data_IF_654905560633
#
_entry.id   IF_654905560633
#
_cell.length_a   1.000
_cell.length_b   1.000
_cell.length_c   1.000
_cell.angle_alpha   90.00
_cell.angle_beta   90.00
_cell.angle_gamma   90.00
#
_symmetry.space_group_name_H-M   'P 1'
#
loop_
_entity.id
_entity.type
_entity.pdbx_description
1 polymer ?
#
# COMPACT_ATOMS: atom_id res chain seq x y z
N UNK A 1 -33.07 -4.46 19.84
CA UNK A 1 -33.57 -3.28 20.20
C UNK A 1 -33.50 -2.26 19.11
N UNK A 2 -33.94 -0.90 18.52
CA UNK A 2 -33.52 -0.18 17.60
C UNK A 2 -32.96 1.32 18.63
N UNK A 3 -31.72 1.50 18.84
CA UNK A 3 -30.34 2.70 18.74
C UNK A 3 -30.65 3.67 17.91
N UNK A 4 -30.66 5.01 18.42
CA UNK A 4 -30.61 6.21 17.65
C UNK A 4 -29.33 6.88 17.89
N UNK A 5 -28.24 6.68 16.65
CA UNK A 5 -26.93 7.09 17.07
C UNK A 5 -26.56 8.64 16.30
N UNK A 6 -26.38 9.35 16.84
CA UNK A 6 -25.66 10.73 16.26
C UNK A 6 -24.48 10.48 15.65
N UNK A 7 -23.94 11.21 14.20
CA UNK A 7 -22.81 11.58 13.42
C UNK A 7 -22.56 12.48 13.48
N UNK A 8 -21.50 13.09 13.69
CA UNK A 8 -20.90 14.69 13.68
C UNK A 8 -19.89 14.71 12.73
N UNK A 9 -19.89 15.80 11.69
CA UNK A 9 -18.65 15.91 11.21
C UNK A 9 -17.89 17.12 11.76
N UNK A 10 -16.38 17.53 11.58
CA UNK A 10 -15.77 18.66 12.39
C UNK A 10 -15.98 19.84 11.91
N UNK A 11 -17.31 19.99 10.68
CA UNK A 11 -17.83 21.15 10.58
C UNK A 11 -19.00 21.48 11.29
N UNK A 12 -19.47 20.72 12.34
CA UNK A 12 -20.46 20.75 13.05
C UNK A 12 -21.55 20.22 13.17
N UNK A 13 -21.77 19.60 10.65
CA UNK A 13 -22.91 19.02 10.89
C UNK A 13 -22.93 17.85 11.05
N UNK A 14 -24.55 17.30 11.16
CA UNK A 14 -24.80 16.12 12.11
C UNK A 14 -26.05 15.25 11.53
N UNK A 15 -26.02 13.68 11.63
CA UNK A 15 -27.06 13.16 11.16
C UNK A 15 -27.35 11.95 12.38
N UNK A 16 -28.65 12.07 12.14
CA UNK A 16 -29.05 10.89 13.27
C UNK A 16 -29.45 9.78 12.27
N UNK A 17 -29.01 8.71 12.62
CA UNK A 17 -28.65 7.13 12.00
C UNK A 17 -30.16 6.21 13.29
N UNK A 18 -30.99 5.58 12.42
CA UNK A 18 -31.79 4.75 13.42
C UNK A 18 -31.20 3.29 12.83
N UNK A 19 -30.71 2.43 13.92
CA UNK A 19 -30.16 1.19 13.53
C UNK A 19 -30.55 0.02 14.70
N UNK A 20 -30.54 -1.55 14.29
CA UNK A 20 -30.62 -2.53 15.50
C UNK A 20 -29.37 -2.57 15.98
N UNK A 21 -29.22 -3.46 17.27
CA UNK A 21 -27.85 -3.53 17.95
C UNK A 21 -27.56 -4.51 17.46
N UNK A 22 -27.50 -5.60 16.52
CA UNK A 22 -27.14 -6.51 15.82
C UNK A 22 -26.62 -5.87 14.82
N UNK A 23 -26.38 -4.33 13.84
CA UNK A 23 -26.18 -3.73 12.68
C UNK A 23 -24.90 -3.72 12.56
N UNK A 24 -24.57 -3.63 11.82
CA UNK A 24 -22.42 -3.54 11.17
C UNK A 24 -22.85 -1.95 11.36
N UNK A 25 -21.62 -1.14 12.35
CA UNK A 25 -21.35 0.05 12.17
C UNK A 25 -20.72 0.66 10.63
N UNK A 26 -20.53 -0.44 9.77
CA UNK A 26 -20.50 -0.30 8.09
C UNK A 26 -21.67 0.17 7.70
N UNK A 27 -23.07 -0.41 8.38
CA UNK A 27 -24.64 0.06 8.51
C UNK A 27 -24.80 1.63 8.26
N UNK A 28 -24.53 2.30 10.01
CA UNK A 28 -24.68 3.03 10.61
C UNK A 28 -23.91 4.18 9.60
N UNK A 29 -22.32 4.27 9.10
CA UNK A 29 -22.10 4.86 7.86
C UNK A 29 -22.61 5.40 7.11
N UNK A 30 -22.83 4.52 6.46
CA UNK A 30 -23.49 4.52 4.79
C UNK A 30 -25.12 5.28 5.21
N UNK A 31 -25.39 5.00 6.70
CA UNK A 31 -26.69 5.79 6.69
C UNK A 31 -26.50 7.33 7.04
N UNK A 32 -25.48 7.31 7.73
CA UNK A 32 -24.94 8.76 7.65
C UNK A 32 -24.46 9.54 6.58
N UNK A 33 -23.63 9.10 6.26
CA UNK A 33 -23.01 9.61 4.82
C UNK A 33 -24.69 10.13 3.78
N UNK A 34 -25.83 9.47 3.62
CA UNK A 34 -27.11 9.95 3.14
C UNK A 34 -27.10 11.30 3.70
N UNK A 35 -27.64 11.03 5.31
CA UNK A 35 -27.88 12.34 5.93
C UNK A 35 -27.48 13.78 5.81
N UNK A 36 -25.92 13.38 5.82
CA UNK A 36 -24.63 14.41 5.61
C UNK A 36 -24.37 14.48 3.99
N UNK A 37 -24.61 14.14 3.24
CA UNK A 37 -24.30 14.05 1.59
C UNK A 37 -22.48 14.28 1.80
N UNK A 38 -22.14 13.51 2.05
CA UNK A 38 -20.93 13.57 2.43
C UNK A 38 -20.44 11.59 2.22
N UNK A 39 -18.84 11.78 2.21
CA UNK A 39 -18.43 9.96 2.13
C UNK A 39 -17.80 10.32 3.29
N UNK A 40 -17.65 9.05 4.07
CA UNK A 40 -17.25 9.08 5.44
C UNK A 40 -16.04 8.01 5.27
N UNK A 41 -15.02 8.36 5.43
CA UNK A 41 -14.05 7.21 5.83
C UNK A 41 -13.88 6.43 6.85
N UNK A 42 -14.39 6.93 8.03
CA UNK A 42 -14.63 5.90 8.98
C UNK A 42 -15.64 6.69 9.84
N UNK A 43 -16.08 6.20 11.20
CA UNK A 43 -16.78 6.73 12.36
C UNK A 43 -15.60 6.74 13.18
N UNK A 44 -15.67 7.53 14.39
CA UNK A 44 -14.67 7.23 15.84
C UNK A 44 -15.91 7.55 16.76
N UNK A 45 -15.74 6.56 17.75
CA UNK A 45 -16.43 6.91 18.98
C UNK A 45 -16.13 8.40 19.96
N UNK A 46 -16.82 8.78 20.82
CA UNK A 46 -16.28 9.69 21.69
C UNK A 46 -15.14 10.01 22.36
N UNK A 47 -14.60 8.83 22.84
CA UNK A 47 -13.12 8.31 23.33
C UNK A 47 -12.36 8.72 22.25
N UNK A 48 -12.48 8.68 20.88
CA UNK A 48 -11.26 8.50 19.85
C UNK A 48 -10.83 7.66 18.87
N UNK A 49 -11.40 6.33 19.26
CA UNK A 49 -11.34 5.12 18.96
C UNK A 49 -11.88 5.09 17.30
N UNK A 50 -11.61 4.39 16.85
CA UNK A 50 -12.18 4.01 15.22
C UNK A 50 -12.59 2.84 15.59
N UNK A 51 -14.07 2.68 14.83
CA UNK A 51 -14.92 1.72 15.04
C UNK A 51 -14.87 0.85 14.01
N UNK A 52 -14.46 -0.26 13.85
CA UNK A 52 -14.57 -0.98 12.92
C UNK A 52 -15.66 -1.25 12.57
N UNK A 53 -15.77 -1.59 10.82
CA UNK A 53 -17.02 -1.91 10.16
C UNK A 53 -17.66 -2.52 10.20
N UNK A 54 -16.75 -3.80 10.51
CA UNK A 54 -17.38 -5.58 10.50
C UNK A 54 -17.42 -5.58 11.84
N UNK A 55 -17.69 -4.64 13.12
CA UNK A 55 -18.19 -5.21 14.12
C UNK A 55 -19.63 -4.33 13.97
N UNK A 56 -20.11 -5.29 15.41
CA UNK A 56 -21.90 -4.44 15.11
C UNK A 56 -22.07 -3.66 16.14
N UNK A 57 -22.64 -2.68 16.00
CA UNK A 57 -23.26 -1.83 17.36
C UNK A 57 -23.03 -2.05 18.42
N UNK A 58 -24.00 -3.68 19.09
CA UNK A 58 -23.44 -4.04 20.44
C UNK A 58 -21.94 -4.10 20.59
N UNK A 59 -20.98 -5.48 19.31
CA UNK A 59 -19.41 -5.36 19.97
C UNK A 59 -18.66 -4.52 20.02
N UNK A 60 -19.14 -3.11 19.43
CA UNK A 60 -18.96 -1.93 19.58
C UNK A 60 -18.91 -0.79 20.89
N UNK A 61 -19.75 -1.46 21.31
CA UNK A 61 -20.37 -1.04 23.10
C UNK A 61 -21.56 0.47 23.20
N UNK A 62 -21.86 0.67 21.63
CA UNK A 62 -22.84 1.77 21.62
C UNK A 62 -23.91 1.55 22.02
N UNK A 63 -23.94 3.22 22.58
CA UNK A 63 -25.54 3.00 23.29
C UNK A 63 -26.72 3.93 22.58
N UNK A 64 -27.81 3.89 23.07
CA UNK A 64 -28.93 4.78 22.43
C UNK A 64 -28.57 6.25 22.88
N UNK A 65 -28.16 7.34 21.42
CA UNK A 65 -28.04 8.68 21.44
C UNK A 65 -26.69 9.08 22.06
N UNK A 66 -25.49 8.17 21.16
CA UNK A 66 -24.25 8.39 21.47
C UNK A 66 -23.74 9.18 20.34
N UNK A 67 -22.85 10.06 20.13
CA UNK A 67 -22.70 10.53 19.72
C UNK A 67 -21.26 10.28 18.56
N UNK A 68 -20.94 10.20 17.51
CA UNK A 68 -20.24 9.56 16.92
C UNK A 68 -19.21 10.54 16.26
N UNK A 69 -17.90 10.87 15.90
CA UNK A 69 -17.00 11.28 15.03
C UNK A 69 -16.99 11.47 13.96
N UNK A 70 -17.03 11.82 12.71
CA UNK A 70 -17.14 10.96 11.23
C UNK A 70 -15.83 12.10 10.77
N UNK A 71 -15.09 10.92 10.27
CA UNK A 71 -13.88 11.56 9.48
C UNK A 71 -14.71 11.64 7.71
N UNK A 72 -14.24 12.53 7.23
CA UNK A 72 -14.59 12.24 5.65
C UNK A 72 -13.20 11.79 4.75
N UNK A 73 -14.18 11.36 3.83
CA UNK A 73 -13.20 10.79 2.95
C UNK A 73 -12.00 11.22 2.20
N UNK A 74 -10.75 11.83 2.05
CA UNK A 74 -9.83 12.40 1.51
C UNK A 74 -9.17 12.44 0.17
N UNK A 75 -9.24 12.82 -0.39
CA UNK A 75 -8.53 12.50 -1.67
C UNK A 75 -7.24 11.44 -1.77
N UNK A 76 -6.91 10.64 -2.37
CA UNK A 76 -5.73 9.84 -2.07
C UNK A 76 -5.23 9.38 -3.63
N UNK A 77 -4.11 9.65 -3.86
CA UNK A 77 -3.54 8.72 -4.77
C UNK A 77 -3.03 7.58 -4.63
N UNK A 78 -3.38 6.53 -5.38
CA UNK A 78 -3.03 5.44 -5.55
C UNK A 78 -2.07 4.66 -6.86
N UNK A 79 -0.77 3.68 -6.09
CA UNK A 79 -0.05 3.54 -7.01
C UNK A 79 -0.92 2.14 -7.64
N UNK A 80 -0.26 2.20 -9.24
CA UNK A 80 -0.29 1.19 -10.32
C UNK A 80 0.64 0.64 -10.65
N UNK A 81 0.86 -0.47 -10.61
CA UNK A 81 2.38 -1.01 -11.74
C UNK A 81 2.29 -0.13 -13.14
N UNK A 82 1.37 -0.28 -13.95
CA UNK A 82 1.06 1.17 -15.13
C UNK A 82 0.81 2.30 -15.20
N UNK A 83 0.31 2.72 -14.21
CA UNK A 83 -0.52 4.03 -14.06
C UNK A 83 -0.63 4.27 -12.52
N UNK A 84 -1.56 5.37 -12.46
CA UNK A 84 -2.03 5.89 -10.98
C UNK A 84 -3.81 5.74 -11.01
N UNK A 85 -4.08 5.98 -10.15
CA UNK A 85 -5.42 6.28 -9.64
C UNK A 85 -5.57 7.22 -8.44
N UNK A 86 -6.28 8.73 -8.67
CA UNK A 86 -6.90 9.21 -7.38
C UNK A 86 -8.21 8.65 -6.99
N UNK A 87 -8.67 8.37 -5.77
CA UNK A 87 -9.75 8.40 -5.57
C UNK A 87 -10.07 9.73 -5.09
N UNK A 88 -11.20 10.08 -5.65
CA UNK A 88 -11.66 11.62 -4.94
C UNK A 88 -12.55 11.21 -3.46
N UNK A 89 -13.01 12.94 -3.01
CA UNK A 89 -13.73 12.88 -1.61
C UNK A 89 -15.16 12.46 -2.06
N UNK A 90 -15.95 12.34 -3.25
CA UNK A 90 -17.15 12.13 -3.60
C UNK A 90 -17.08 10.47 -3.80
N UNK A 91 -16.00 9.75 -3.45
CA UNK A 91 -15.99 8.46 -3.93
C UNK A 91 -15.59 8.10 -5.24
N UNK A 92 -15.79 8.78 -6.32
CA UNK A 92 -15.68 8.50 -7.92
C UNK A 92 -13.62 8.76 -7.72
N UNK A 93 -13.30 7.53 -8.78
CA UNK A 93 -11.88 7.46 -9.09
C UNK A 93 -11.76 7.90 -10.67
N UNK A 94 -10.24 9.11 -10.67
CA UNK A 94 -10.15 8.82 -11.85
C UNK A 94 -8.67 7.64 -11.89
N UNK A 95 -8.49 7.24 -12.83
CA UNK A 95 -7.45 6.41 -13.13
C UNK A 95 -6.35 6.85 -14.73
N UNK A 96 -5.02 7.00 -14.53
CA UNK A 96 -4.32 7.18 -16.13
C UNK A 96 -3.34 6.05 -16.04
N UNK A 97 -2.45 6.12 -17.35
CA UNK A 97 -1.94 5.44 -17.85
C UNK A 97 -1.85 4.41 -18.94
N UNK A 98 -1.12 3.98 -19.81
CA UNK A 98 -1.13 3.26 -21.30
C UNK A 98 -1.92 2.39 -20.99
N UNK A 99 -1.82 0.82 -19.95
CA UNK A 99 -2.84 -0.37 -20.11
C UNK A 99 -4.14 0.45 -19.81
N UNK A 100 -5.14 1.63 -19.17
CA UNK A 100 -5.94 1.74 -18.41
C UNK A 100 -6.86 2.29 -19.41
N UNK A 101 -6.71 2.83 -20.35
CA UNK A 101 -7.60 3.13 -21.51
C UNK A 101 -9.20 2.40 -21.79
N UNK A 102 -8.81 1.57 -21.31
CA UNK A 102 -10.02 0.48 -21.06
C UNK A 102 -10.90 0.11 -19.89
N UNK A 103 -10.75 0.73 -18.66
CA UNK A 103 -10.91 1.21 -17.22
C UNK A 103 -12.39 1.25 -18.00
N UNK A 104 -13.68 0.55 -17.32
CA UNK A 104 -14.88 0.92 -17.19
C UNK A 104 -15.66 2.23 -16.57
N UNK A 105 -16.36 2.73 -16.78
CA UNK A 105 -16.87 3.86 -15.38
C UNK A 105 -16.70 3.48 -14.76
N UNK A 106 -16.13 3.70 -13.08
CA UNK A 106 -16.23 3.01 -12.19
C UNK A 106 -17.38 3.58 -11.09
N UNK A 107 -17.90 2.63 -10.62
CA UNK A 107 -18.96 3.15 -9.75
C UNK A 107 -18.59 4.18 -8.93
N UNK A 108 -19.62 4.84 -8.18
CA UNK A 108 -19.61 5.29 -7.49
C UNK A 108 -18.68 5.13 -6.08
N UNK A 109 -18.38 5.66 -4.81
CA UNK A 109 -18.17 4.43 -3.73
C UNK A 109 -16.97 4.04 -3.46
N UNK A 110 -16.01 3.65 -4.74
CA UNK A 110 -14.49 3.31 -4.79
C UNK A 110 -14.31 4.07 -3.46
N UNK A 111 -13.69 2.61 -2.67
CA UNK A 111 -12.65 3.16 -1.43
C UNK A 111 -11.08 2.82 -1.77
N UNK A 112 -10.79 1.47 -2.83
CA UNK A 112 -9.47 1.16 -3.02
C UNK A 112 -9.53 0.73 -4.21
N UNK A 113 -8.51 0.83 -4.81
CA UNK A 113 -8.03 0.03 -6.24
C UNK A 113 -6.69 -0.26 -6.02
N UNK A 114 -6.26 -1.89 -6.42
CA UNK A 114 -5.39 -2.57 -6.32
C UNK A 114 -5.05 -3.15 -8.06
N UNK A 115 -3.63 -3.17 -8.18
CA UNK A 115 -3.43 -3.31 -9.66
C UNK A 115 -2.33 -4.67 -9.47
N UNK A 116 -2.47 -5.55 -10.45
CA UNK A 116 -1.33 -6.56 -10.74
C UNK A 116 -0.83 -6.01 -12.24
N UNK A 117 0.27 -6.44 -12.63
CA UNK A 117 0.39 -5.67 -13.93
C UNK A 117 -0.31 -5.48 -14.78
N UNK A 118 -1.31 -6.24 -15.32
CA UNK A 118 -2.17 -6.29 -16.33
C UNK A 118 -3.77 -5.61 -15.93
N UNK A 119 -4.10 -6.44 -14.79
CA UNK A 119 -5.39 -5.97 -13.76
C UNK A 119 -5.43 -5.55 -12.71
N UNK A 120 -6.62 -4.92 -12.42
CA UNK A 120 -7.01 -3.71 -11.33
C UNK A 120 -8.03 -4.66 -10.73
N UNK A 121 -8.51 -4.17 -9.50
CA UNK A 121 -9.67 -4.58 -8.47
C UNK A 121 -10.11 -3.47 -7.97
N UNK A 122 -11.26 -3.16 -7.71
CA UNK A 122 -11.49 -1.89 -7.15
C UNK A 122 -12.39 -2.30 -5.88
N UNK A 123 -12.83 -2.16 -4.28
CA UNK A 123 -13.09 -1.94 -3.25
C UNK A 123 -14.04 -0.92 -2.94
N UNK A 124 -15.53 -1.55 -3.31
CA UNK A 124 -16.50 -0.38 -2.88
C UNK A 124 -17.29 0.01 -1.70
N UNK A 125 -17.61 0.79 -1.50
CA UNK A 125 -18.44 1.30 0.42
C UNK A 125 -19.57 0.41 0.89
N UNK A 126 -19.85 -0.53 -0.19
CA UNK A 126 -20.60 -1.59 0.17
C UNK A 126 -20.00 -3.19 0.19
N UNK A 127 -18.63 -3.08 0.13
CA UNK A 127 -18.18 -4.68 0.08
C UNK A 127 -17.91 -5.20 -0.85
N UNK A 128 -18.65 -4.52 -1.73
CA UNK A 128 -18.90 -5.30 -3.07
C UNK A 128 -17.40 -4.78 -4.00
N UNK A 129 -17.35 -6.06 -4.91
CA UNK A 129 -15.68 -6.26 -5.60
C UNK A 129 -15.97 -5.44 -7.29
N UNK A 130 -15.26 -5.14 -8.11
CA UNK A 130 -14.99 -4.31 -9.56
C UNK A 130 -13.69 -5.01 -9.62
N UNK A 131 -13.75 -6.05 -10.55
CA UNK A 131 -12.63 -6.19 -11.68
C UNK A 131 -12.63 -5.79 -13.03
N UNK A 132 -11.39 -5.75 -13.53
CA UNK A 132 -11.24 -5.10 -15.38
C UNK A 132 -9.85 -5.68 -15.21
N UNK A 133 -9.14 -5.75 -16.94
CA UNK A 133 -8.32 -5.84 -17.32
C UNK A 133 -8.10 -7.00 -18.01
N UNK A 134 -6.82 -7.90 -18.20
CA UNK A 134 -6.55 -9.21 -18.60
C UNK A 134 -7.00 -10.08 -17.58
N UNK A 135 -7.88 -11.08 -18.48
CA UNK A 135 -8.34 -11.97 -17.49
C UNK A 135 -7.66 -13.14 -17.09
N UNK A 136 -6.48 -13.20 -17.65
CA UNK A 136 -5.59 -14.07 -17.03
C UNK A 136 -4.71 -13.50 -15.76
N UNK A 137 -4.69 -12.91 -16.02
CA UNK A 137 -3.79 -11.68 -14.76
C UNK A 137 -4.92 -11.24 -13.70
N UNK A 138 -5.95 -12.06 -13.35
CA UNK A 138 -7.08 -11.83 -12.59
C UNK A 138 -7.90 -10.24 -12.87
N UNK A 139 -8.35 -10.14 -14.04
CA UNK A 139 -9.07 -9.04 -14.23
C UNK A 139 -10.79 -9.60 -14.62
N UNK A 140 -10.97 -10.52 -14.53
CA UNK A 140 -12.34 -11.43 -14.05
C UNK A 140 -12.35 -12.12 -13.05
N UNK A 141 -12.89 -11.50 -12.22
CA UNK A 141 -13.00 -12.56 -10.78
C UNK A 141 -14.88 -12.96 -10.92
N UNK A 142 -15.39 -13.03 -11.82
CA UNK A 142 -16.73 -13.99 -12.08
C UNK A 142 -16.79 -15.44 -11.72
N UNK A 143 -15.96 -16.14 -11.90
CA UNK A 143 -15.58 -17.13 -11.38
C UNK A 143 -15.91 -17.74 -9.45
N UNK A 144 -15.70 -16.92 -8.89
CA UNK A 144 -15.14 -16.84 -7.04
C UNK A 144 -16.34 -15.30 -6.90
N UNK A 145 -17.23 -14.71 -7.22
CA UNK A 145 -18.17 -13.70 -7.08
C UNK A 145 -18.62 -13.80 -6.26
N UNK A 146 -19.47 -14.93 -6.32
CA UNK A 146 -20.02 -15.31 -4.88
C UNK A 146 -20.16 -15.66 -3.59
N UNK A 147 -18.52 -15.62 -3.53
CA UNK A 147 -17.61 -15.87 -1.91
C UNK A 147 -16.87 -14.37 -2.00
N UNK A 148 -17.15 -13.54 -3.05
CA UNK A 148 -16.14 -11.99 -2.69
C UNK A 148 -17.62 -11.43 -2.13
N UNK A 149 -17.94 -11.36 -0.98
CA UNK A 149 -18.61 -10.73 0.06
C UNK A 149 -18.18 -10.23 0.96
N UNK A 150 -18.32 -8.28 1.25
CA UNK A 150 -18.05 -7.86 2.22
C UNK A 150 -15.88 -7.93 2.32
N UNK A 151 -15.75 -7.47 1.03
CA UNK A 151 -14.47 -7.38 0.85
C UNK A 151 -13.79 -6.79 1.64
N UNK A 152 -12.89 -6.81 2.17
CA UNK A 152 -12.12 -5.86 3.18
C UNK A 152 -10.41 -5.16 2.91
N UNK A 153 -9.90 -5.97 2.07
CA UNK A 153 -8.80 -6.26 1.34
C UNK A 153 -8.60 -7.00 0.10
N UNK A 154 -7.72 -6.39 -0.73
CA UNK A 154 -7.35 -7.11 -1.74
C UNK A 154 -5.67 -6.78 -1.68
N UNK A 155 -4.87 -7.97 -1.79
CA UNK A 155 -3.45 -7.61 -2.06
C UNK A 155 -3.35 -8.57 -3.78
N UNK A 156 -2.53 -7.58 -4.36
CA UNK A 156 -1.98 -7.99 -5.91
C UNK A 156 -0.92 -8.99 -5.83
N UNK A 157 -0.56 -9.77 -6.76
CA UNK A 157 0.85 -9.80 -7.06
C UNK A 157 0.76 -9.81 -8.33
N UNK A 158 1.90 -10.62 -9.39
CA UNK A 158 1.88 -9.71 -10.96
C UNK A 158 0.74 -10.94 -11.36
N UNK A 159 -0.12 -11.56 -11.12
CA UNK A 159 -0.88 -11.71 -12.21
C UNK A 159 -1.87 -12.71 -11.44
N UNK A 160 -2.25 -12.30 -10.08
CA UNK A 160 -3.41 -13.08 -9.91
C UNK A 160 -3.97 -12.15 -8.26
N UNK A 161 -4.67 -12.06 -7.59
CA UNK A 161 -5.01 -11.21 -6.35
C UNK A 161 -5.78 -12.68 -5.37
N UNK A 162 -5.60 -11.62 -3.94
CA UNK A 162 -6.23 -12.31 -3.35
C UNK A 162 -6.98 -11.29 -2.08
N UNK A 163 -8.34 -11.49 -1.81
CA UNK A 163 -9.04 -10.79 -1.19
C UNK A 163 -9.08 -11.18 0.67
N UNK A 164 -9.09 -10.86 1.57
CA UNK A 164 -9.65 -10.22 2.92
C UNK A 164 -10.99 -10.26 2.89
N UNK A 165 -11.78 -11.17 3.31
CA UNK A 165 -13.46 -11.41 3.41
C UNK A 165 -13.49 -10.46 5.34
N UNK A 166 -14.65 -9.71 5.77
CA UNK A 166 -14.89 -9.16 6.69
C UNK A 166 -14.98 -10.40 8.08
N UNK A 167 -15.05 -11.83 7.50
CA UNK A 167 -15.04 -12.88 8.63
C UNK A 167 -13.76 -13.31 8.22
N UNK A 168 -12.32 -12.74 7.99
CA UNK A 168 -11.44 -13.13 8.20
C UNK A 168 -10.88 -14.31 7.37
N UNK A 169 -11.85 -14.77 6.12
CA UNK A 169 -11.39 -15.66 5.33
C UNK A 169 -10.94 -15.08 4.16
N UNK A 170 -10.29 -15.71 3.15
CA UNK A 170 -9.30 -15.65 2.11
C UNK A 170 -9.96 -15.89 0.81
N UNK A 171 -10.05 -15.54 -0.18
CA UNK A 171 -10.55 -16.09 -1.72
C UNK A 171 -9.58 -15.20 -2.82
N UNK A 172 -8.91 -15.89 -3.14
CA UNK A 172 -7.97 -15.34 -4.57
C UNK A 172 -8.47 -16.07 -6.01
N UNK A 173 -7.81 -15.04 -6.94
CA UNK A 173 -8.56 -15.85 -8.09
C UNK A 173 -7.31 -15.20 -9.13
N UNK A 174 -7.18 -15.35 -10.54
CA UNK A 174 -6.35 -14.82 -12.01
C UNK A 174 -5.60 -16.49 -11.82
N UNK A 175 -3.99 -16.19 -11.90
CA UNK A 175 -3.69 -17.24 -12.71
C UNK A 175 -3.02 -18.51 -11.58
N UNK A 176 -3.27 -19.68 -11.72
CA UNK A 176 -3.55 -20.46 -10.65
C UNK A 176 -2.17 -20.93 -9.82
N UNK A 177 -0.94 -20.94 -11.05
CA UNK A 177 1.02 -21.28 -11.08
C UNK A 177 1.23 -19.51 -10.29
N UNK A 178 0.38 -18.93 -9.88
CA UNK A 178 0.49 -17.65 -9.36
C UNK A 178 0.19 -17.26 -7.91
N UNK A 179 -0.98 -18.40 -7.70
CA UNK A 179 -1.57 -18.38 -5.96
C UNK A 179 -3.02 -17.52 -6.29
N UNK A 180 -3.15 -17.48 -7.64
CA UNK A 180 -5.01 -17.46 -8.15
C UNK A 180 -5.63 -18.50 -7.75
N UNK A 181 -4.95 -19.84 -7.23
CA UNK A 181 -6.02 -20.85 -6.92
C UNK A 181 -5.14 -21.09 -5.38
N UNK A 182 -6.20 -21.07 -4.16
CA UNK A 182 -5.94 -21.42 -2.90
C UNK A 182 -6.45 -22.47 -1.67
N UNK A 183 -7.09 -23.37 -2.90
CA UNK A 183 -7.90 -24.22 -2.44
C UNK A 183 -7.17 -25.55 -1.59
N UNK A 184 -5.82 -25.89 -2.06
CA UNK A 184 -4.77 -26.46 -1.29
C UNK A 184 -4.78 -26.35 0.19
N UNK A 185 -4.43 -24.81 1.08
CA UNK A 185 -4.51 -24.04 1.94
C UNK A 185 -6.10 -23.55 2.55
N UNK A 186 -7.18 -23.74 1.80
CA UNK A 186 -8.36 -22.89 2.17
C UNK A 186 -8.69 -23.48 3.34
N UNK A 187 -8.47 -24.32 3.99
CA UNK A 187 -9.39 -24.69 5.61
C UNK A 187 -8.13 -23.84 6.29
N UNK A 188 -7.13 -23.60 6.05
CA UNK A 188 -6.06 -23.12 6.73
C UNK A 188 -5.90 -20.93 6.82
N UNK A 189 -6.95 -20.40 5.82
CA UNK A 189 -7.30 -19.30 5.41
C UNK A 189 -8.35 -18.87 5.87
N UNK A 190 -8.15 -18.72 7.88
CA UNK A 190 -9.02 -17.97 8.49
C UNK A 190 -8.71 -17.17 9.81
N UNK A 191 -9.48 -16.12 9.91
CA UNK A 191 -8.89 -15.24 10.69
C UNK A 191 -7.67 -14.53 10.22
N UNK A 192 -7.54 -13.95 8.68
CA UNK A 192 -6.68 -13.89 8.53
C UNK A 192 -6.60 -11.91 8.45
N UNK A 193 -5.39 -11.34 8.76
CA UNK A 193 -5.37 -10.03 9.27
C UNK A 193 -4.51 -9.21 7.93
N UNK A 194 -3.78 -9.99 7.03
CA UNK A 194 -2.68 -9.28 6.41
C UNK A 194 -2.45 -10.20 5.50
N UNK A 195 -1.77 -9.86 3.80
CA UNK A 195 -1.64 -10.86 2.67
C UNK A 195 -0.53 -9.98 2.62
N UNK A 196 0.83 -10.53 1.75
CA UNK A 196 1.52 -10.22 1.23
C UNK A 196 1.50 -10.96 -0.15
N UNK A 197 2.10 -10.38 -1.70
CA UNK A 197 2.24 -11.07 -2.57
C UNK A 197 3.60 -10.54 -3.04
N UNK A 198 4.59 -12.17 -3.05
CA UNK A 198 5.58 -11.97 -4.44
C UNK A 198 5.32 -11.43 -5.74
N UNK A 199 6.20 -12.25 -6.32
CA UNK A 199 5.62 -11.95 -7.97
C UNK A 199 4.63 -12.98 -8.33
N UNK A 200 4.82 -14.18 -7.93
CA UNK A 200 4.06 -15.60 -8.16
C UNK A 200 3.12 -16.21 -7.31
N UNK A 201 3.51 -15.59 -5.95
CA UNK A 201 3.12 -16.44 -4.74
C UNK A 201 2.36 -15.54 -3.55
N UNK A 202 1.66 -15.92 -2.51
CA UNK A 202 1.22 -15.01 -1.14
C UNK A 202 1.76 -15.93 -0.26
N UNK A 203 1.87 -14.60 1.18
CA UNK A 203 1.90 -15.18 2.26
C UNK A 203 0.85 -14.34 3.64
N UNK A 204 0.16 -15.34 3.69
CA UNK A 204 -0.97 -14.64 4.99
C UNK A 204 -0.92 -14.84 6.05
N UNK A 205 -0.75 -13.83 7.19
CA UNK A 205 -0.45 -13.72 8.70
C UNK A 205 -1.78 -13.72 9.26
N UNK A 206 -2.11 -14.62 10.12
CA UNK A 206 -3.57 -15.06 10.42
C UNK A 206 -3.48 -14.27 12.02
N UNK A 207 -4.58 -14.30 12.85
CA UNK A 207 -4.79 -13.45 14.18
C UNK A 207 -3.72 -14.10 15.25
N UNK A 208 -3.21 -15.31 15.24
CA UNK A 208 -2.68 -15.71 16.19
C UNK A 208 -1.23 -15.78 15.36
N UNK A 209 -1.06 -15.01 14.63
CA UNK A 209 0.65 -14.70 14.58
C UNK A 209 1.23 -15.84 13.66
N UNK A 210 0.72 -16.78 13.24
CA UNK A 210 1.17 -18.01 12.14
C UNK A 210 0.83 -17.75 10.52
N UNK A 211 1.70 -18.40 10.06
CA UNK A 211 1.82 -17.31 8.47
C UNK A 211 1.31 -19.12 7.43
N UNK A 212 0.64 -18.54 6.79
CA UNK A 212 0.53 -19.54 5.40
C UNK A 212 0.85 -19.18 4.20
N UNK A 213 1.36 -20.28 3.25
CA UNK A 213 2.09 -19.50 2.36
C UNK A 213 1.17 -20.58 0.74
N UNK A 214 1.07 -19.49 -0.06
CA UNK A 214 0.52 -20.53 -1.09
C UNK A 214 1.15 -19.65 -2.60
N UNK A 215 1.15 -20.48 -3.76
CA UNK A 215 1.60 -20.28 -5.03
C UNK A 215 2.71 -20.95 -5.06
N UNK A 216 3.66 -20.04 -6.39
CA UNK A 216 4.88 -20.95 -6.72
C UNK A 216 6.37 -21.32 -5.73
N UNK A 217 6.54 -22.30 -5.64
CA UNK A 217 7.51 -22.58 -4.03
C UNK A 217 8.65 -21.99 -4.77
N UNK A 218 9.14 -21.81 -5.63
CA UNK A 218 10.48 -20.62 -7.02
C UNK A 218 10.39 -19.45 -6.34
N UNK A 219 8.96 -18.92 -5.95
CA UNK A 219 9.10 -17.33 -5.43
C UNK A 219 8.28 -17.49 -4.04
N UNK A 220 8.41 -18.15 -3.05
CA UNK A 220 8.01 -18.05 -1.86
C UNK A 220 7.19 -18.69 -1.34
N UNK A 221 6.18 -18.89 -2.14
CA UNK A 221 5.16 -20.05 -2.00
C UNK A 221 4.99 -21.28 -1.17
N UNK A 222 5.93 -21.15 -0.56
CA UNK A 222 6.61 -22.82 0.45
C UNK A 222 7.76 -22.10 1.65
N UNK A 223 6.99 -22.28 2.72
CA UNK A 223 7.66 -21.60 4.07
C UNK A 223 7.94 -22.87 4.44
N UNK A 224 7.61 -23.93 4.26
CA UNK A 224 7.59 -25.28 5.18
C UNK A 224 8.93 -25.24 6.08
N UNK A 225 10.34 -24.79 5.63
CA UNK A 225 11.43 -25.40 6.20
C UNK A 225 11.61 -24.04 7.30
N UNK A 226 10.89 -22.86 7.02
CA UNK A 226 11.13 -21.76 8.35
C UNK A 226 9.78 -21.84 9.32
N UNK A 227 8.62 -22.69 8.87
CA UNK A 227 7.57 -23.01 9.78
C UNK A 227 7.05 -22.52 11.44
N UNK A 228 8.75 -23.70 11.97
CA UNK A 228 8.99 -23.09 13.25
C UNK A 228 9.05 -22.07 14.15
N UNK A 229 9.75 -21.14 13.20
CA UNK A 229 9.94 -19.67 13.30
C UNK A 229 9.42 -18.80 13.32
N UNK A 230 7.86 -19.06 12.36
CA UNK A 230 7.21 -17.85 12.02
C UNK A 230 5.87 -17.94 12.89
N UNK A 231 6.26 -17.80 14.28
CA UNK A 231 5.76 -17.38 15.38
C UNK A 231 5.40 -16.06 15.91
N UNK A 232 4.09 -15.35 16.14
CA UNK A 232 4.16 -14.07 16.50
C UNK A 232 4.09 -13.05 15.07
N UNK A 233 4.03 -13.79 13.97
CA UNK A 233 4.45 -12.93 12.79
C UNK A 233 3.61 -11.45 13.00
N UNK A 234 4.40 -10.33 12.83
CA UNK A 234 3.71 -8.68 13.19
C UNK A 234 3.74 -8.30 11.52
N UNK A 235 4.83 -8.08 10.66
CA UNK A 235 4.62 -7.65 9.48
C UNK A 235 5.53 -8.62 8.27
N UNK A 236 4.96 -8.72 7.58
CA UNK A 236 5.24 -9.58 5.79
C UNK A 236 5.82 -8.29 4.92
N UNK A 237 7.04 -8.81 4.65
CA UNK A 237 7.98 -8.26 3.10
C UNK A 237 8.08 -9.19 2.42
N UNK A 238 7.72 -8.67 1.09
CA UNK A 238 8.35 -9.53 -0.09
C UNK A 238 9.23 -8.58 -1.35
N UNK A 239 9.78 -9.75 -1.84
CA UNK A 239 10.69 -9.02 -2.87
C UNK A 239 9.91 -9.93 -4.03
N UNK A 240 10.44 -10.00 -5.17
CA UNK A 240 9.58 -10.89 -6.45
C UNK A 240 9.90 -12.19 -6.53
N UNK A 241 10.83 -12.82 -5.72
CA UNK A 241 11.34 -14.11 -5.55
C UNK A 241 10.88 -14.50 -4.09
N UNK A 242 11.21 -14.16 -3.15
CA UNK A 242 11.06 -14.01 -1.16
C UNK A 242 10.33 -13.58 -0.55
N UNK A 243 10.46 -13.63 0.94
CA UNK A 243 9.59 -13.16 2.05
C UNK A 243 10.65 -12.96 2.95
N UNK A 244 9.84 -12.40 3.69
CA UNK A 244 10.86 -11.62 5.07
C UNK A 244 9.72 -11.74 5.94
N UNK A 245 9.54 -12.19 7.32
CA UNK A 245 8.87 -11.73 8.33
C UNK A 245 9.13 -11.12 9.55
N UNK A 246 8.97 -10.01 10.00
CA UNK A 246 9.29 -9.28 11.01
C UNK A 246 8.39 -10.28 12.63
N UNK A 247 8.98 -10.54 13.22
CA UNK A 247 8.42 -11.21 14.61
C UNK A 247 8.14 -10.18 15.56
N UNK A 248 7.35 -10.40 16.70
CA UNK A 248 6.63 -9.69 17.45
C UNK A 248 7.82 -9.36 18.66
N UNK A 249 9.24 -10.42 18.61
CA UNK A 249 10.42 -10.19 19.32
C UNK A 249 11.26 -9.24 18.52
N UNK A 250 11.06 -8.52 17.67
CA UNK A 250 12.00 -7.82 16.77
C UNK A 250 13.05 -8.44 15.59
N UNK A 251 12.98 -9.88 15.65
CA UNK A 251 13.73 -10.89 14.60
C UNK A 251 13.18 -10.77 13.47
N UNK A 252 13.87 -11.06 12.36
CA UNK A 252 13.67 -11.47 11.18
C UNK A 252 13.73 -12.74 10.53
N UNK A 253 12.29 -13.79 9.95
CA UNK A 253 12.40 -14.53 9.44
C UNK A 253 12.35 -14.43 8.18
N UNK A 254 12.99 -15.07 7.24
CA UNK A 254 13.48 -14.65 5.73
C UNK A 254 13.34 -16.36 5.05
N UNK A 255 12.40 -16.72 3.93
CA UNK A 255 12.56 -17.68 2.75
C UNK A 255 12.28 -17.40 1.34
N UNK A 256 12.35 -17.95 0.88
CA UNK A 256 12.37 -18.12 -0.68
C UNK A 256 13.37 -17.74 -1.36
N UNK A 257 14.47 -17.85 -2.66
CA UNK A 257 15.37 -17.95 -3.44
C UNK A 257 16.36 -18.63 -2.43
N UNK A 258 17.68 -18.49 -3.34
CA UNK A 258 18.59 -18.80 -2.20
C UNK A 258 19.12 -18.09 -1.68
N UNK A 259 18.72 -17.41 -0.61
CA UNK A 259 18.65 -16.53 0.25
C UNK A 259 19.81 -16.92 1.81
N UNK A 260 21.05 -17.36 1.37
CA UNK A 260 21.40 -17.80 2.21
C UNK A 260 21.02 -18.04 4.13
N UNK A 261 19.97 -19.19 3.53
CA UNK A 261 19.17 -19.12 5.29
C UNK A 261 19.38 -19.67 6.39
N UNK A 262 21.06 -19.45 6.48
CA UNK A 262 21.60 -20.13 8.14
C UNK A 262 22.07 -18.94 8.49
N UNK A 263 22.90 -17.61 8.03
CA UNK A 263 23.78 -16.70 8.59
C UNK A 263 22.84 -15.52 9.01
N UNK A 264 21.24 -15.12 8.84
CA UNK A 264 20.89 -13.94 8.91
C UNK A 264 20.37 -14.51 10.33
N UNK A 265 19.40 -14.91 10.86
CA UNK A 265 18.83 -15.43 12.30
C UNK A 265 19.37 -15.12 13.54
N UNK A 266 20.88 -14.90 13.90
CA UNK A 266 21.62 -14.57 14.95
C UNK A 266 21.98 -12.93 14.90
N UNK A 267 21.56 -12.36 13.54
CA UNK A 267 22.14 -10.82 13.39
C UNK A 267 20.82 -10.00 13.04
N UNK A 268 20.07 -9.97 13.08
CA UNK A 268 18.63 -9.21 13.12
C UNK A 268 17.75 -9.54 14.26
N UNK A 269 18.09 -8.81 14.93
CA UNK A 269 17.45 -8.56 16.54
C UNK A 269 17.20 -6.73 16.82
N UNK A 270 15.68 -6.40 17.33
CA UNK A 270 15.63 -5.62 17.03
C UNK A 270 15.24 -4.69 16.08
N UNK A 271 14.57 -5.22 14.94
CA UNK A 271 14.44 -4.41 13.67
C UNK A 271 13.01 -4.08 13.76
N UNK A 272 13.59 -2.92 13.32
CA UNK A 272 12.24 -1.07 13.12
C UNK A 272 11.19 -1.90 12.27
N UNK A 273 12.34 -1.91 10.68
CA UNK A 273 11.03 -2.06 9.71
C UNK A 273 12.17 -2.67 8.45
N UNK A 274 11.75 -3.11 7.59
CA UNK A 274 12.50 -3.96 6.31
C UNK A 274 12.32 -3.42 5.10
N UNK A 275 12.73 -2.47 4.35
CA UNK A 275 12.27 -2.65 3.02
C UNK A 275 12.87 -3.45 1.75
N UNK A 276 12.29 -3.60 0.78
CA UNK A 276 12.27 -4.73 -0.49
C UNK A 276 13.04 -4.45 -1.79
N UNK A 277 13.85 -5.08 -2.64
CA UNK A 277 13.90 -4.49 -3.79
C UNK A 277 12.89 -5.49 -4.64
N UNK A 278 13.52 -5.84 -5.88
CA UNK A 278 13.13 -7.28 -6.47
C UNK A 278 13.60 -8.34 -6.06
N UNK A 279 14.83 -8.40 -5.47
CA UNK A 279 15.99 -9.78 -4.81
C UNK A 279 16.17 -9.28 -4.10
N UNK A 280 16.73 -8.57 -3.01
CA UNK A 280 17.18 -7.72 -1.56
C UNK A 280 16.56 -7.04 -0.69
N UNK A 281 16.89 -7.00 0.35
CA UNK A 281 16.14 -6.53 1.86
C UNK A 281 17.32 -6.01 2.42
N UNK A 282 16.48 -4.96 2.91
CA UNK A 282 17.06 -4.43 3.79
C UNK A 282 16.64 -3.79 4.93
N UNK A 283 17.20 -4.41 6.46
CA UNK A 283 16.38 -4.07 7.23
C UNK A 283 16.95 -3.08 8.39
N UNK A 284 16.04 -2.06 9.04
CA UNK A 284 16.81 -0.68 9.77
C UNK A 284 16.25 -1.16 11.40
N UNK A 285 17.39 -1.25 11.70
CA UNK A 285 16.94 -1.80 13.57
C UNK A 285 16.16 -0.16 14.44
N UNK A 286 16.41 -0.51 15.27
CA UNK A 286 16.43 0.51 16.35
C UNK A 286 17.60 1.26 16.87
N UNK A 287 18.53 1.12 16.80
CA UNK A 287 19.33 1.77 17.07
C UNK A 287 20.22 2.54 15.29
N UNK A 288 19.30 2.47 14.47
CA UNK A 288 19.79 3.08 13.48
C UNK A 288 20.84 2.58 12.62
N UNK A 289 21.28 0.98 12.88
CA UNK A 289 21.75 0.36 11.86
C UNK A 289 21.31 -0.07 10.78
N UNK A 290 21.88 0.11 9.83
CA UNK A 290 20.92 -0.87 8.80
C UNK A 290 21.65 -2.00 8.34
N UNK A 291 20.84 -3.40 8.17
CA UNK A 291 21.45 -4.84 7.60
C UNK A 291 20.97 -5.31 6.12
N UNK A 292 22.10 -5.51 5.04
CA UNK A 292 21.58 -5.95 3.73
C UNK A 292 21.41 -7.20 3.64
N UNK A 293 20.42 -8.05 3.03
CA UNK A 293 20.86 -9.15 2.28
C UNK A 293 20.26 -9.77 1.20
N UNK A 294 20.61 -10.46 0.35
CA UNK A 294 20.15 -11.08 -1.54
C UNK A 294 20.68 -10.83 -2.26
N UNK A 295 20.72 -10.49 -3.51
CA UNK A 295 21.56 -10.30 -4.53
C UNK A 295 22.11 -8.89 -4.57
N UNK A 296 23.47 -9.14 -4.46
CA UNK A 296 24.75 -8.11 -4.05
C UNK A 296 24.18 -6.82 -5.08
N UNK A 297 24.30 -7.38 -6.36
CA UNK A 297 23.93 -6.13 -7.42
C UNK A 297 22.71 -5.49 -7.04
N UNK A 298 21.66 -5.90 -7.00
CA UNK A 298 20.23 -5.71 -6.46
C UNK A 298 20.17 -4.86 -4.90
N UNK A 299 21.61 -4.36 -4.71
CA UNK A 299 21.26 -3.54 -2.78
C UNK A 299 21.55 -4.69 -1.86
N UNK A 300 21.82 -6.06 -2.15
CA UNK A 300 21.52 -6.74 -1.10
C UNK A 300 23.62 -6.83 -0.17
N UNK A 301 24.09 -5.95 -0.82
CA UNK A 301 25.40 -5.47 -0.11
C UNK A 301 25.93 -3.86 -0.16
N UNK A 302 25.76 -4.00 0.99
CA UNK A 302 25.72 -2.16 1.51
C UNK A 302 27.47 -2.25 1.94
N UNK A 303 28.58 -3.11 2.04
CA UNK A 303 29.31 -2.89 2.55
C UNK A 303 30.61 -1.43 1.84
N UNK A 304 30.21 -1.11 0.62
CA UNK A 304 30.99 -0.28 -0.19
C UNK A 304 30.29 1.50 0.77
N UNK A 305 28.83 1.53 1.70
CA UNK A 305 28.65 2.95 2.57
C UNK A 305 28.19 2.56 3.32
N UNK A 306 28.64 1.46 3.90
CA UNK A 306 28.34 0.89 5.42
C UNK A 306 28.62 2.18 6.60
N UNK A 307 29.95 3.08 5.99
CA UNK A 307 30.78 3.60 6.65
C UNK A 307 29.55 5.34 6.90
N UNK A 308 28.64 5.20 6.19
CA UNK A 308 28.08 6.59 5.31
C UNK A 308 26.61 6.30 6.19
N UNK A 309 26.12 4.88 6.59
CA UNK A 309 25.45 4.77 7.38
C UNK A 309 24.81 4.68 8.51
N UNK A 310 24.99 6.12 9.16
CA UNK A 310 25.03 6.44 10.36
C UNK A 310 23.57 6.90 10.95
N UNK A 311 23.07 5.96 11.69
CA UNK A 311 21.56 6.96 12.41
C UNK A 311 20.57 6.72 11.71
N UNK A 312 20.97 5.73 10.83
CA UNK A 312 19.60 5.80 9.35
C UNK A 312 17.90 5.48 10.39
N UNK A 313 17.65 6.96 9.46
CA UNK A 313 15.92 6.88 10.39
C UNK A 313 14.94 6.59 9.40
N UNK A 314 15.24 6.32 8.30
CA UNK A 314 14.32 6.27 6.61
C UNK A 314 15.21 5.16 5.91
N UNK A 315 14.29 4.67 5.00
CA UNK A 315 14.56 3.34 4.54
C UNK A 315 13.56 3.25 3.24
N UNK A 316 13.89 2.94 1.93
CA UNK A 316 13.37 3.10 1.05
C UNK A 316 13.88 2.44 -0.32
N UNK A 317 13.19 1.22 -1.20
CA UNK A 317 14.07 0.45 -2.20
C UNK A 317 12.87 0.71 -3.30
N UNK A 318 14.02 0.88 -4.51
CA UNK A 318 13.38 1.17 -6.08
C UNK A 318 13.44 -0.71 -6.34
N UNK A 319 13.41 -1.26 -7.79
CA UNK A 319 13.58 -2.44 -8.32
C UNK A 319 14.86 -2.96 -7.92
N UNK A 320 15.87 -2.01 -7.65
CA UNK A 320 17.33 -2.47 -7.48
C UNK A 320 18.16 -1.77 -6.42
N UNK A 321 17.56 -0.82 -6.12
CA UNK A 321 18.46 -0.28 -5.41
C UNK A 321 17.80 0.41 -4.57
N UNK A 322 18.80 1.00 -3.24
CA UNK A 322 17.91 1.50 -1.96
C UNK A 322 18.08 2.76 -1.74
N UNK A 323 17.96 3.62 -1.12
CA UNK A 323 18.17 5.42 -0.31
C UNK A 323 17.95 5.02 0.90
N UNK A 324 18.74 5.26 1.36
CA UNK A 324 18.71 5.52 3.31
C UNK A 324 18.91 7.67 3.46
N UNK A 325 18.03 7.78 4.51
CA UNK A 325 18.37 8.99 5.13
C UNK A 325 19.15 8.92 6.30
N UNK A 326 20.23 9.43 6.84
CA UNK A 326 20.81 9.26 8.17
C UNK A 326 20.60 10.70 9.37
N UNK A 327 20.64 10.14 10.32
CA UNK A 327 20.46 11.14 10.93
C UNK A 327 20.60 12.78 11.16
N UNK A 328 21.31 12.44 10.49
CA UNK A 328 22.26 14.13 9.69
C UNK A 328 21.42 14.73 8.69
N UNK A 329 20.08 13.57 8.05
CA UNK A 329 19.57 14.45 7.28
C UNK A 329 20.28 14.06 5.47
N UNK A 330 21.46 13.62 5.98
CA UNK A 330 22.04 13.30 4.42
C UNK A 330 21.24 12.06 3.61
N UNK A 331 21.02 11.77 2.62
CA UNK A 331 20.98 10.81 2.08
C UNK A 331 21.83 10.04 1.19
N UNK A 332 22.01 8.55 1.40
CA UNK A 332 22.82 7.59 1.27
C UNK A 332 21.98 6.71 0.24
N UNK A 333 22.63 6.10 -1.08
CA UNK A 333 22.47 5.42 -1.96
C UNK A 333 22.90 4.32 -2.14
N UNK A 334 23.29 3.13 -2.74
CA UNK A 334 23.43 1.36 -3.29
C UNK A 334 22.46 0.78 -3.87
N UNK A 335 23.11 0.01 -4.01
CA UNK A 335 22.39 -0.96 -5.42
C UNK A 335 22.42 -0.77 -6.75
N UNK A 336 21.91 -1.19 -7.71
CA UNK A 336 21.97 -1.01 -8.81
C UNK A 336 22.21 0.74 -9.56
N UNK A 337 22.85 1.28 -10.29
CA UNK A 337 23.19 2.29 -11.27
C UNK A 337 22.03 2.70 -11.87
N UNK A 338 21.06 1.84 -12.83
CA UNK A 338 20.51 1.79 -13.28
C UNK A 338 18.96 2.24 -13.01
N UNK A 339 19.27 1.57 -11.34
CA UNK A 339 17.84 1.73 -10.47
C UNK A 339 18.11 2.79 -9.47
N UNK A 340 19.19 3.82 -9.41
CA UNK A 340 18.96 5.26 -9.08
C UNK A 340 20.21 4.85 -7.75
N UNK A 341 20.68 4.29 -7.65
CA UNK A 341 21.76 4.11 -6.66
C UNK A 341 22.89 4.91 -6.51
N UNK A 342 22.61 6.22 -7.79
CA UNK A 342 23.80 7.28 -8.19
C UNK A 342 22.54 8.23 -7.17
N UNK A 343 23.23 9.06 -5.86
CA UNK A 343 22.81 9.98 -5.35
C UNK A 343 23.98 11.64 -4.88
N UNK A 344 25.01 11.01 -5.79
CA UNK A 344 26.30 12.62 -6.09
C UNK A 344 25.41 13.49 -6.22
N UNK A 345 24.54 13.75 -6.56
CA UNK A 345 23.93 15.36 -6.49
C UNK A 345 23.56 16.08 -5.41
N UNK A 346 23.46 15.10 -4.25
CA UNK A 346 23.22 15.67 -3.21
C UNK A 346 24.32 15.13 -1.86
N UNK A 347 25.36 14.73 -2.23
CA UNK A 347 26.71 14.15 -2.11
C UNK A 347 27.04 15.21 -0.99
N UNK A 348 27.04 15.18 0.68
CA UNK A 348 27.41 15.80 1.25
C UNK A 348 26.17 16.97 1.89
N UNK A 349 25.04 16.44 1.02
CA UNK A 349 23.87 17.79 1.72
C UNK A 349 22.99 17.27 2.63
N UNK A 350 23.22 18.50 3.69
CA UNK A 350 22.16 17.28 4.39
C UNK A 350 20.25 18.42 4.32
N UNK A 351 19.53 17.07 3.44
CA UNK A 351 17.89 17.47 3.37
C UNK A 351 17.34 17.03 4.74
N UNK A 352 16.27 18.03 4.87
CA UNK A 352 15.53 17.70 5.52
C UNK A 352 13.97 16.88 4.81
N UNK A 353 14.27 15.72 5.03
CA UNK A 353 13.72 14.56 4.18
C UNK A 353 12.56 14.29 4.90
N UNK A 354 11.34 14.54 4.62
CA UNK A 354 9.81 13.80 5.49
C UNK A 354 9.79 12.82 5.39
N UNK A 355 9.87 12.03 4.00
CA UNK A 355 9.34 11.32 3.11
C UNK A 355 10.15 10.63 2.03
N UNK A 356 10.39 9.79 1.54
CA UNK A 356 11.20 9.08 0.83
C UNK A 356 9.97 7.99 -0.33
N UNK A 357 10.10 8.18 -1.89
CA UNK A 357 9.22 7.13 -2.77
C UNK A 357 9.92 6.88 -3.86
N UNK A 358 9.72 5.66 -4.17
CA UNK A 358 10.71 5.26 -5.26
C UNK A 358 9.68 4.74 -6.42
N UNK A 359 10.09 4.83 -7.55
CA UNK A 359 9.97 3.88 -9.03
C UNK A 359 10.79 2.69 -9.15
N UNK A 360 10.46 1.76 -9.72
CA UNK A 360 11.52 1.04 -10.20
C UNK A 360 12.88 1.68 -10.26
N UNK A 361 12.97 2.29 -10.70
CA UNK A 361 14.23 2.88 -11.01
C UNK A 361 14.51 4.55 -10.83
N UNK A 362 13.80 5.20 -10.15
CA UNK A 362 14.18 6.57 -9.20
C UNK A 362 13.42 6.26 -8.09
N UNK A 363 13.81 7.99 -7.78
CA UNK A 363 13.62 7.99 -6.28
C UNK A 363 12.92 9.95 -6.24
N UNK A 364 11.91 9.92 -5.27
CA UNK A 364 11.50 11.24 -4.98
C UNK A 364 11.48 11.46 -3.16
N UNK A 365 12.13 12.30 -3.00
CA UNK A 365 12.33 12.58 -1.65
C UNK A 365 11.46 14.23 -1.32
N UNK A 366 10.13 14.09 -0.46
CA UNK A 366 9.73 15.62 -0.21
C UNK A 366 10.19 15.83 0.82
N UNK A 367 10.50 16.77 1.03
CA UNK A 367 11.58 17.91 2.28
C UNK A 367 9.95 18.38 3.16
N UNK A 368 10.57 19.00 4.55
CA UNK A 368 9.93 19.53 5.71
C UNK A 368 9.31 20.76 4.89
N UNK A 369 9.76 21.22 3.93
CA UNK A 369 8.86 22.99 3.44
C UNK A 369 8.15 22.42 2.16
N UNK A 370 7.97 21.00 2.44
CA UNK A 370 7.05 20.54 1.61
C UNK A 370 7.55 20.74 -0.61
N UNK A 371 8.39 21.08 -0.38
CA UNK A 371 9.28 20.70 -2.20
C UNK A 371 9.49 19.25 -1.94
N UNK A 372 9.83 19.21 -3.80
CA UNK A 372 10.69 17.30 -3.84
C UNK A 372 12.00 17.63 -4.65
N UNK A 373 12.31 16.87 -4.42
CA UNK A 373 13.65 16.68 -5.18
C UNK A 373 14.01 15.25 -5.61
N UNK A 374 14.65 15.08 -6.58
CA UNK A 374 14.55 13.79 -7.40
C UNK A 374 15.33 13.12 -7.98
N UNK A 375 15.97 11.89 -8.23
CA UNK A 375 17.72 11.51 -8.54
C UNK A 375 17.00 10.09 -9.35
N UNK A 376 17.72 9.87 -9.94
CA UNK A 376 18.43 7.68 -10.39
C UNK A 376 17.61 8.20 -12.04
N UNK A 377 16.86 7.44 -12.54
CA UNK A 377 16.67 7.06 -13.86
C UNK A 377 15.55 8.70 -14.46
N UNK A 378 15.96 9.49 -15.35
CA UNK A 378 15.16 10.49 -16.17
C UNK A 378 13.78 9.92 -16.85
N UNK A 379 13.81 8.53 -17.25
CA UNK A 379 12.74 8.39 -18.09
C UNK A 379 11.61 7.83 -16.99
N UNK A 380 12.09 7.51 -15.76
CA UNK A 380 12.31 6.64 -14.84
C UNK A 380 10.77 8.00 -13.16
N UNK A 381 11.36 8.97 -14.05
CA UNK A 381 11.05 10.36 -13.06
C UNK A 381 11.62 10.86 -12.38
N UNK A 382 13.34 10.41 -12.24
CA UNK A 382 14.72 10.50 -11.62
C UNK A 382 14.78 12.51 -11.77
N UNK A 383 14.23 12.82 -12.77
CA UNK A 383 14.16 14.14 -13.52
C UNK A 383 12.50 14.91 -13.22
N UNK A 384 12.94 16.00 -12.53
CA UNK A 384 11.67 16.56 -12.15
C UNK A 384 11.60 17.91 -12.95
N UNK A 385 12.72 18.37 -13.38
CA UNK A 385 12.90 20.09 -13.90
C UNK A 385 12.02 20.82 -14.45
N UNK A 386 11.38 19.99 -15.47
CA UNK A 386 10.07 20.30 -16.07
C UNK A 386 8.78 20.67 -14.87
N UNK A 387 8.79 20.06 -14.18
CA UNK A 387 7.60 20.44 -12.75
C UNK A 387 7.90 20.82 -11.73
N UNK A 388 9.18 21.52 -11.22
CA UNK A 388 9.93 21.39 -10.39
C UNK A 388 9.04 22.91 -9.72
N UNK A 389 8.39 23.93 -10.22
CA UNK A 389 8.05 25.30 -10.14
C UNK A 389 6.42 24.80 -9.16
N UNK A 390 6.06 23.40 -10.06
CA UNK A 390 4.69 23.34 -9.43
C UNK A 390 4.64 21.94 -8.25
N UNK A 391 6.29 21.56 -7.93
CA UNK A 391 6.08 20.80 -6.88
C UNK A 391 6.74 21.74 -5.19
N UNK A 392 5.99 22.44 -5.16
CA UNK A 392 5.54 23.04 -3.76
C UNK A 392 4.06 23.01 -3.28
N UNK A 393 4.15 22.59 -1.77
CA UNK A 393 3.71 22.63 -0.40
C UNK A 393 2.92 21.31 -1.27
N UNK A 394 3.84 20.22 -0.99
CA UNK A 394 3.23 18.64 -1.67
C UNK A 394 3.07 18.33 -0.30
N UNK A 395 2.04 17.27 -0.14
CA UNK A 395 1.43 16.58 0.84
C UNK A 395 1.68 15.23 0.79
N UNK A 396 1.86 14.57 -0.68
CA UNK A 396 1.93 12.99 -0.92
C UNK A 396 2.36 12.89 -2.20
N UNK A 397 3.10 11.43 -2.30
CA UNK A 397 3.98 11.67 -3.33
C UNK A 397 3.81 9.88 -3.91
N UNK A 398 3.14 9.57 -4.87
CA UNK A 398 2.90 7.88 -5.00
C UNK A 398 3.66 7.74 -6.45
N UNK A 399 4.57 6.58 -6.23
CA UNK A 399 4.87 5.95 -7.54
C UNK A 399 4.38 5.06 -8.25
N UNK A 400 3.95 5.22 -9.74
CA UNK A 400 4.07 3.58 -10.25
C UNK A 400 5.43 3.49 -10.96
N UNK A 401 5.18 1.97 -11.46
CA UNK A 401 6.46 1.40 -11.78
C UNK A 401 7.47 2.09 -12.40
N UNK A 402 7.18 3.59 -12.88
CA UNK A 402 8.01 4.44 -13.95
C UNK A 402 7.56 6.03 -14.03
N UNK A 403 6.89 6.83 -12.89
CA UNK A 403 6.06 7.74 -13.01
C UNK A 403 5.59 8.11 -11.58
N UNK A 404 5.77 9.16 -11.10
CA UNK A 404 5.48 10.07 -9.75
C UNK A 404 3.97 11.08 -9.91
N UNK A 405 3.64 10.58 -8.95
CA UNK A 405 2.07 11.71 -8.50
C UNK A 405 2.73 12.43 -7.67
N UNK A 406 2.51 13.66 -7.54
CA UNK A 406 2.32 14.86 -5.90
C UNK A 406 1.15 15.08 -5.54
N UNK A 407 0.45 15.20 -5.10
CA UNK A 407 -0.79 15.73 -4.32
C UNK A 407 0.16 16.90 -3.36
N UNK A 408 -0.72 18.08 -3.79
CA UNK A 408 -0.79 19.59 -3.14
C UNK A 408 -1.62 19.82 -2.17
N UNK A 409 -0.95 20.60 -1.47
CA UNK A 409 -1.94 20.84 -0.11
C UNK A 409 -3.14 21.74 -0.82
N UNK A 410 -3.02 22.19 -1.72
CA UNK A 410 -4.89 22.76 -2.86
C UNK A 410 -5.08 21.82 -3.53
N UNK A 411 -5.10 20.56 -3.36
CA UNK A 411 -5.93 19.14 -3.95
C UNK A 411 -5.28 19.19 -5.62
N UNK A 412 -4.31 19.63 -6.24
CA UNK A 412 -3.76 19.85 -7.13
C UNK A 412 -2.95 18.32 -7.17
N UNK A 413 -2.68 17.83 -8.64
CA UNK A 413 -1.98 16.74 -8.83
C UNK A 413 -1.13 17.11 -9.89
N UNK A 414 0.24 16.78 -9.50
CA UNK A 414 1.46 17.27 -10.53
C UNK A 414 1.85 15.85 -10.83
N UNK A 415 1.98 15.47 -12.23
CA UNK A 415 2.50 14.00 -12.48
C UNK A 415 3.98 14.61 -13.44
N UNK A 416 4.90 13.65 -13.17
CA UNK A 416 6.36 13.34 -13.79
C UNK A 416 6.94 11.85 -13.93
N UNK A 417 7.90 11.88 -14.99
CA UNK A 417 8.43 10.63 -15.32
C UNK A 417 7.80 9.80 -16.88
N UNK A 418 7.92 8.75 -16.95
CA UNK A 418 7.15 8.20 -18.45
C UNK A 418 5.63 8.48 -18.82
N UNK A 419 5.39 9.06 -19.78
CA UNK A 419 4.04 9.19 -19.83
C UNK A 419 3.25 7.63 -20.37
N UNK A 420 3.67 6.54 -20.34
CA UNK A 420 2.85 5.93 -20.32
C UNK A 420 2.21 4.98 -19.04
N UNK A 421 3.29 5.17 -18.36
CA UNK A 421 2.88 4.87 -16.65
C UNK A 421 2.36 6.14 -15.94
N UNK A 422 2.00 6.52 -16.45
CA UNK A 422 1.09 8.74 -15.95
C UNK A 422 2.13 9.26 -15.63
N UNK A 423 3.21 9.26 -16.19
CA UNK A 423 4.69 10.69 -15.90
C UNK A 423 4.11 11.74 -16.69
N UNK A 424 2.86 12.51 -17.78
CA UNK A 424 2.79 13.10 -18.54
C UNK A 424 2.87 14.39 -17.85
N UNK A 425 3.69 15.13 -17.79
CA UNK A 425 4.24 16.75 -17.57
C UNK A 425 2.63 17.62 -16.87
N UNK A 426 1.57 17.19 -17.82
CA UNK A 426 0.18 17.74 -17.64
C UNK A 426 -0.75 16.97 -16.70
N UNK A 427 -1.64 17.50 -16.14
CA UNK A 427 -2.98 16.84 -14.95
C UNK A 427 -3.50 16.72 -16.53
N UNK A 428 -3.90 15.45 -16.76
CA UNK A 428 -5.32 14.84 -17.58
C UNK A 428 -6.44 16.12 -17.24
N UNK A 429 -7.03 17.14 -18.33
CA UNK A 429 -8.07 17.82 -17.59
C UNK A 429 -9.14 17.50 -17.18
N UNK A 430 -9.36 16.39 -17.17
CA UNK A 430 -10.16 15.19 -16.42
C UNK A 430 -10.42 15.50 -15.17
N UNK A 431 -8.81 15.66 -14.39
CA UNK A 431 -8.77 15.68 -12.99
C UNK A 431 -9.36 16.90 -12.42
N UNK A 432 -9.63 17.75 -13.33
CA UNK A 432 -9.80 19.39 -12.99
C UNK A 432 -11.09 19.32 -13.34
N UNK A 433 -12.39 18.42 -12.24
CA UNK A 433 -13.57 18.66 -12.62
C UNK A 433 -14.04 18.74 -10.99
N UNK A 434 -14.87 19.06 -10.43
CA UNK A 434 -15.25 20.87 -10.21
C UNK A 434 -15.61 20.91 -8.50
N UNK A 435 -14.54 22.71 -8.66
CA UNK A 435 -15.53 22.63 -6.98
C UNK A 435 -15.76 24.55 -6.96
N UNK A 436 -16.77 24.61 -8.17
CA UNK A 436 -17.10 25.46 -8.43
C UNK A 436 -19.01 25.64 -7.67
N UNK A 437 -19.17 26.31 -6.64
CA UNK A 437 -20.35 26.23 -6.13
C UNK A 437 -21.28 27.27 -7.01
N UNK A 438 -21.98 26.30 -8.28
CA UNK A 438 -23.15 26.99 -9.11
C UNK A 438 -23.67 28.45 -8.22
N UNK A 439 -23.66 29.41 -8.83
CA UNK A 439 -24.14 30.58 -8.58
C UNK A 439 -25.99 30.71 -8.65
#
# INVERSE_FOLDING_TARGET
MSLRLGVVLLSGRQAWVEVSSDALIAHVRRQAERGLDTCLERLVSESGVALPEWNTVQTAGLTDGEMLAAQVKQRRLCPLSEGLALVREDGSAAIWGYQLLKAPELPHGVRRIAGSDRALAATLDDGSLVTWGDEDSGGDSSAVREKLREVVWVEPNYAAFAAILADGSVVSWGRADHGGDSSAVQEELHDVRQIKGSLRAFAAVRADGSVVTWGSPAHGGDSTVVQSDLQDVKRLYATFTAFAALLGNGTVVAWGSSLAELALQSKLSNVQEVSATSEAFAALLCDGTVYTWGAAELGGDSSMVQAQLRNVCMLTGSAGAFAAVTGDGCIVTWGDEDCGSDSSAFQNQALSVRSLCATAAAFAAILEDGSVVTWGNSEHGGDSRDVCDQLCNVQQVEASFSSFAALRADGRVVTWGLPTCGGSGATPAEIYIRNEPGS
#
